data_IF_059890556587
#
_entry.id   IF_059890556587
#
_cell.length_a   1.000
_cell.length_b   1.000
_cell.length_c   1.000
_cell.angle_alpha   90.00
_cell.angle_beta   90.00
_cell.angle_gamma   90.00
#
_symmetry.space_group_name_H-M   'P 1'
#
loop_
_entity.id
_entity.type
_entity.pdbx_description
1 polymer ?
#
# COMPACT_ATOMS: atom_id res chain seq x y z
N UNK A 1 9.67 29.95 -8.77
CA UNK A 1 7.94 30.52 -8.68
C UNK A 1 7.44 29.80 -8.11
N UNK A 2 6.95 30.37 -6.63
CA UNK A 2 5.76 30.01 -5.57
C UNK A 2 5.12 29.56 -6.27
N UNK A 3 4.47 27.58 -5.74
CA UNK A 3 2.95 27.57 -6.57
C UNK A 3 1.78 27.83 -5.56
N UNK A 4 0.86 27.40 -5.99
CA UNK A 4 -0.26 28.17 -4.74
C UNK A 4 -0.85 26.90 -3.74
N UNK A 5 -1.05 27.02 -2.38
CA UNK A 5 -1.45 26.01 -1.61
C UNK A 5 -2.53 24.61 -2.31
N UNK A 6 -3.43 25.39 -3.08
CA UNK A 6 -4.06 24.30 -4.15
C UNK A 6 -3.74 24.07 -5.01
N UNK A 7 -2.72 24.63 -5.77
CA UNK A 7 -2.39 24.02 -6.53
C UNK A 7 -1.18 22.86 -6.57
N UNK A 8 -0.68 23.16 -5.26
CA UNK A 8 0.02 22.08 -4.38
C UNK A 8 -0.66 20.73 -3.82
N UNK A 9 -1.66 21.08 -3.17
CA UNK A 9 -2.49 19.98 -3.03
C UNK A 9 -3.39 19.27 -4.05
N UNK A 10 -4.16 19.98 -5.15
CA UNK A 10 -4.34 19.43 -6.56
C UNK A 10 -3.17 18.68 -6.94
N UNK A 11 -1.82 19.04 -6.83
CA UNK A 11 -0.66 18.09 -7.23
C UNK A 11 -0.82 16.72 -6.41
N UNK A 12 -1.18 16.51 -5.43
CA UNK A 12 -1.52 15.00 -4.76
C UNK A 12 -1.93 14.35 -5.00
N UNK A 13 -1.27 14.01 -6.11
CA UNK A 13 -1.72 12.45 -7.18
C UNK A 13 -1.79 11.50 -5.99
N UNK A 14 -3.56 11.15 -5.79
CA UNK A 14 -3.81 9.88 -4.82
C UNK A 14 -2.36 8.70 -5.46
N UNK A 15 -2.24 8.15 -4.24
CA UNK A 15 -1.07 6.98 -4.98
C UNK A 15 -1.81 6.31 -5.23
N UNK A 16 -1.76 5.56 -7.09
CA UNK A 16 -2.43 4.04 -6.99
C UNK A 16 -2.39 2.97 -6.26
N UNK A 17 -1.11 3.08 -5.65
CA UNK A 17 -1.19 1.91 -4.44
C UNK A 17 -1.83 1.78 -3.34
N UNK A 18 -2.32 3.29 -2.82
CA UNK A 18 -3.29 3.95 -2.04
C UNK A 18 -4.46 3.25 -2.11
N UNK A 19 -5.01 3.42 -3.65
CA UNK A 19 -6.23 3.20 -3.71
C UNK A 19 -6.49 1.69 -4.06
N UNK A 20 -5.83 0.63 -4.75
CA UNK A 20 -5.76 -0.55 -4.93
C UNK A 20 -5.88 -1.34 -3.41
N UNK A 21 -4.88 -0.65 -1.84
CA UNK A 21 -5.07 -1.41 -1.06
C UNK A 21 -6.41 -1.13 0.01
N UNK A 22 -7.07 0.23 -0.56
CA UNK A 22 -8.43 0.74 -0.03
C UNK A 22 -9.22 0.00 -0.44
N UNK A 23 -9.32 -0.31 -2.15
CA UNK A 23 -10.42 -1.19 -2.67
C UNK A 23 -10.44 -2.68 -2.11
N UNK A 24 -9.00 -3.33 -2.04
CA UNK A 24 -8.61 -4.78 -1.86
C UNK A 24 -9.38 -4.85 -0.35
N UNK A 25 -9.43 -4.31 0.27
CA UNK A 25 -10.21 -3.95 1.84
C UNK A 25 -12.01 -3.70 1.71
N UNK A 26 -12.08 -2.92 0.57
CA UNK A 26 -13.39 -2.84 0.66
C UNK A 26 -14.40 -4.09 0.02
N UNK A 27 -13.80 -4.60 -1.23
CA UNK A 27 -14.10 -5.85 -1.77
C UNK A 27 -13.92 -7.44 -0.34
N UNK A 28 -13.78 -6.61 0.94
CA UNK A 28 -13.25 -7.74 1.85
C UNK A 28 -13.33 -7.26 2.78
N UNK A 29 -14.15 -6.16 3.04
CA UNK A 29 -15.08 -5.72 4.29
C UNK A 29 -15.08 -5.95 6.02
N UNK A 30 -15.28 -7.89 5.24
CA UNK A 30 -15.78 -8.68 6.70
C UNK A 30 -14.62 -9.39 7.29
N UNK A 31 -13.06 -8.97 6.89
CA UNK A 31 -11.86 -9.44 7.41
C UNK A 31 -10.91 -8.14 7.19
N UNK A 32 -10.02 -8.86 8.10
CA UNK A 32 -8.60 -8.16 8.27
C UNK A 32 -7.79 -9.02 8.22
N UNK A 33 -6.50 -8.51 7.22
CA UNK A 33 -5.44 -9.58 6.92
C UNK A 33 -3.75 -8.71 7.07
N UNK A 34 -3.17 -9.72 7.11
CA UNK A 34 -1.85 -9.16 7.21
C UNK A 34 -1.11 -8.35 6.07
N UNK A 35 -0.40 -7.76 6.14
CA UNK A 35 0.38 -6.11 5.31
C UNK A 35 1.02 -7.38 4.28
N UNK A 36 1.52 -8.83 4.67
CA UNK A 36 1.77 -10.41 3.74
C UNK A 36 0.72 -10.51 3.07
N UNK A 37 -0.72 -10.48 3.67
CA UNK A 37 -1.33 -10.91 2.53
C UNK A 37 -2.02 -9.85 1.70
N UNK A 38 -1.92 -8.81 2.02
CA UNK A 38 -2.50 -7.58 0.95
C UNK A 38 -1.11 -7.33 0.09
N UNK A 39 0.16 -7.46 0.51
CA UNK A 39 1.10 -7.47 -0.54
C UNK A 39 0.66 -8.58 -1.11
N UNK A 40 0.62 -9.39 -1.10
CA UNK A 40 0.05 -10.71 -1.73
C UNK A 40 -0.49 -10.76 -3.24
N UNK A 41 -1.57 -9.88 -2.75
CA UNK A 41 -2.85 -9.59 -3.18
C UNK A 41 -3.37 -8.42 -3.77
N UNK A 42 -2.25 -7.46 -4.05
CA UNK A 42 -2.12 -6.13 -4.22
C UNK A 42 -0.84 -5.75 -4.99
N UNK A 43 0.73 -6.01 -4.57
CA UNK A 43 1.58 -5.69 -5.33
C UNK A 43 1.89 -6.96 -5.99
N UNK A 44 1.95 -7.80 -5.72
CA UNK A 44 1.92 -9.53 -6.83
C UNK A 44 1.06 -9.71 -7.52
N UNK A 45 0.18 -8.90 -7.45
CA UNK A 45 -0.66 -9.29 -9.27
C UNK A 45 0.10 -9.07 -10.08
N UNK A 46 0.55 -9.96 -10.96
CA UNK A 46 1.19 -10.19 -12.59
C UNK A 46 2.63 -9.49 -12.73
N UNK A 47 3.31 -9.29 -11.37
CA UNK A 47 4.78 -8.42 -11.57
C UNK A 47 6.07 -9.61 -11.15
N UNK A 48 6.13 -10.88 -11.57
CA UNK A 48 7.24 -11.78 -10.88
C UNK A 48 7.23 -12.47 -12.52
N UNK A 49 7.79 -11.96 -13.52
CA UNK A 49 7.50 -12.39 -15.25
C UNK A 49 9.01 -11.85 -15.23
N UNK A 50 10.28 -12.87 -15.39
CA UNK A 50 11.77 -12.41 -15.52
C UNK A 50 12.92 -13.02 -15.10
N UNK A 51 13.56 -13.42 -15.51
CA UNK A 51 14.64 -14.64 -15.17
C UNK A 51 16.09 -13.04 -14.75
N UNK A 52 15.73 -12.00 -13.93
CA UNK A 52 16.96 -10.91 -13.94
C UNK A 52 16.70 -10.49 -11.91
N UNK A 53 16.99 -11.49 -11.49
CA UNK A 53 16.93 -11.53 -9.99
C UNK A 53 17.57 -10.43 -8.93
N UNK A 54 18.54 -9.67 -9.74
CA UNK A 54 19.27 -8.54 -9.15
C UNK A 54 18.33 -6.95 -9.41
N UNK A 55 17.52 -6.93 -10.49
CA UNK A 55 16.36 -6.27 -10.85
C UNK A 55 14.84 -6.54 -10.28
N UNK A 56 14.76 -7.51 -10.01
CA UNK A 56 13.82 -8.00 -9.34
C UNK A 56 13.95 -8.11 -7.78
N UNK A 57 15.17 -7.73 -7.02
CA UNK A 57 15.50 -8.15 -5.70
C UNK A 57 15.14 -6.41 -5.06
N UNK A 58 15.84 -5.30 -5.92
CA UNK A 58 15.92 -3.85 -5.66
C UNK A 58 14.51 -3.71 -6.12
N UNK A 59 13.54 -3.86 -7.16
CA UNK A 59 12.80 -3.78 -7.46
C UNK A 59 11.52 -4.28 -5.74
N UNK A 60 11.36 -5.36 -5.60
CA UNK A 60 10.75 -5.97 -4.54
C UNK A 60 11.06 -5.12 -3.21
N UNK A 61 12.65 -4.58 -2.76
CA UNK A 61 12.95 -3.78 -1.73
C UNK A 61 12.04 -2.41 -1.53
N UNK A 62 12.02 -1.57 -2.96
CA UNK A 62 11.83 -0.37 -3.50
C UNK A 62 10.14 -0.66 -3.31
N UNK A 63 9.39 -1.13 -3.81
CA UNK A 63 8.39 -1.81 -3.71
C UNK A 63 7.71 -2.33 -2.21
N UNK A 64 8.70 -3.29 -0.98
CA UNK A 64 8.13 -3.41 0.29
C UNK A 64 8.00 -1.75 0.85
N UNK A 65 8.83 -0.93 0.93
CA UNK A 65 9.43 0.45 1.20
C UNK A 65 7.72 1.31 0.73
N UNK A 66 7.72 1.24 -0.47
CA UNK A 66 6.44 1.80 -0.70
C UNK A 66 5.36 1.78 -0.81
N UNK A 67 4.89 0.13 -0.25
CA UNK A 67 3.93 -0.48 0.28
C UNK A 67 3.78 0.17 2.05
N UNK A 68 4.53 -0.27 2.75
CA UNK A 68 4.67 0.26 4.08
C UNK A 68 4.10 1.40 4.19
N UNK A 69 4.70 2.51 3.20
CA UNK A 69 4.41 3.98 3.47
C UNK A 69 3.07 4.37 3.24
N UNK A 70 2.24 3.42 2.23
CA UNK A 70 1.30 3.55 1.71
C UNK A 70 0.58 2.93 2.87
N UNK A 71 0.63 1.60 3.29
CA UNK A 71 -0.09 1.52 4.21
C UNK A 71 -0.29 2.28 5.99
N UNK A 72 0.79 2.93 6.57
CA UNK A 72 1.27 3.93 7.55
C UNK A 72 0.69 5.19 7.11
N UNK A 73 0.37 6.06 5.93
CA UNK A 73 -0.71 6.62 5.34
C UNK A 73 -2.08 6.62 5.78
N UNK A 74 -2.61 5.77 4.85
CA UNK A 74 -3.74 5.20 4.97
C UNK A 74 -4.42 5.09 6.48
N UNK A 75 -3.25 4.73 7.33
CA UNK A 75 -3.71 4.73 9.17
C UNK A 75 -3.83 5.72 9.85
N UNK A 76 -2.67 6.68 9.14
CA UNK A 76 -2.86 7.61 9.64
C UNK A 76 -4.16 8.73 9.24
N UNK A 77 -4.35 8.67 8.11
CA UNK A 77 -5.73 9.29 7.15
C UNK A 77 -7.05 8.72 8.30
N UNK A 78 -6.67 7.64 8.91
CA UNK A 78 -8.19 6.72 9.38
C UNK A 78 -9.00 5.89 8.24
N UNK A 79 -8.41 6.23 7.42
CA UNK A 79 -8.91 5.08 5.88
C UNK A 79 -9.26 3.89 6.27
N UNK A 80 -7.77 3.71 6.85
CA UNK A 80 -8.25 1.98 7.49
C UNK A 80 -7.64 1.98 9.18
N UNK A 81 -7.92 1.10 8.99
CA UNK A 81 -7.49 0.65 10.76
C UNK A 81 -5.97 -0.79 10.96
N UNK A 82 -5.46 -0.60 11.78
CA UNK A 82 -4.38 -1.29 12.08
C UNK A 82 -4.44 -1.82 13.35
N UNK A 83 -4.61 -3.45 13.69
CA UNK A 83 -4.24 -3.97 15.19
C UNK A 83 -3.09 -5.21 14.94
N UNK A 84 -2.50 -4.89 16.27
CA UNK A 84 -1.35 -6.01 16.08
C UNK A 84 -1.95 -7.07 17.02
N UNK A 85 -2.02 -8.46 16.69
CA UNK A 85 -2.48 -9.43 16.96
C UNK A 85 -1.41 -10.58 17.11
N UNK A 86 -0.74 -10.90 18.05
CA UNK A 86 1.15 -12.18 17.93
C UNK A 86 1.26 -11.88 17.37
N UNK A 87 1.87 -10.31 17.62
CA UNK A 87 2.94 -9.69 16.95
C UNK A 87 2.78 -9.68 15.38
N UNK A 88 2.06 -9.80 15.02
CA UNK A 88 1.35 -9.64 13.48
C UNK A 88 0.51 -8.44 13.59
N UNK A 89 0.80 -7.39 12.31
CA UNK A 89 -0.39 -6.59 12.19
C UNK A 89 -1.09 -6.65 11.27
N UNK A 90 -2.47 -6.78 11.44
CA UNK A 90 -3.39 -6.90 10.79
C UNK A 90 -3.98 -5.35 10.55
N UNK A 91 -5.28 -5.75 9.29
CA UNK A 91 -5.42 -4.44 8.24
C UNK A 91 -6.86 -4.37 7.57
N UNK A 92 -7.58 -3.42 8.05
CA UNK A 92 -9.30 -3.75 7.86
C UNK A 92 -9.41 -1.95 7.56
N UNK A 93 -11.11 -1.95 6.65
CA UNK A 93 -11.48 -0.82 7.32
C UNK A 93 -12.16 -0.33 8.43
#
# INVERSE_FOLDING_TARGET
MPISIREFEAGTKKDPLEEEIVQFLEENKDKAFSDLEIAKKVVFKGKIIGEDWLTNLVRVATWWFSFHSALDRLVKEGRIRKRNIERVDYYTL
#
